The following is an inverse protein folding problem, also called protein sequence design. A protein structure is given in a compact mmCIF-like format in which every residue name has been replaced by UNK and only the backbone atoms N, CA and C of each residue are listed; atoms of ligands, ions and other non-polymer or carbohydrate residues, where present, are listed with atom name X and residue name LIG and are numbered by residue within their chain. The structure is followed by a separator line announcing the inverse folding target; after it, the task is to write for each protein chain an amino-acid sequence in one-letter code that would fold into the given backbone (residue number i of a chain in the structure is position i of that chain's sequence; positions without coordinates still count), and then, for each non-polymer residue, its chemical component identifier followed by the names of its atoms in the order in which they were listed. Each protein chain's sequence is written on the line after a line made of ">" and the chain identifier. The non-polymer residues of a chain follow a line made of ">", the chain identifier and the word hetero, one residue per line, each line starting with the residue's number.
data_IF_275050298207
#
_entry.id   IF_275050298207
#
_cell.length_a   1.000
_cell.length_b   1.000
_cell.length_c   1.000
_cell.angle_alpha   90.00
_cell.angle_beta   90.00
_cell.angle_gamma   90.00
#
_symmetry.space_group_name_H-M   'P 1'
#
loop_
_entity.id
_entity.type
_entity.pdbx_description
1 polymer ?
#
# COMPACT_ATOMS: atom_id res chain seq x y z
N UNK A 1 -2.25 -9.06 -30.51
CA UNK A 1 -2.27 -9.11 -28.96
C UNK A 1 -3.33 -8.90 -27.80
N UNK A 2 -4.22 -7.76 -28.19
CA UNK A 2 -5.35 -7.46 -26.95
C UNK A 2 -6.05 -8.62 -27.36
N UNK A 3 -6.49 -8.28 -28.88
CA UNK A 3 -8.05 -9.74 -29.56
C UNK A 3 -7.68 -11.08 -28.61
N UNK A 4 -6.79 -11.34 -28.79
CA UNK A 4 -6.00 -12.76 -28.34
C UNK A 4 -6.34 -12.75 -27.01
N UNK A 5 -5.91 -11.74 -26.02
CA UNK A 5 -5.71 -11.94 -24.51
C UNK A 5 -7.38 -12.22 -24.49
N UNK A 6 -8.14 -11.31 -24.74
CA UNK A 6 -9.06 -10.93 -24.40
C UNK A 6 -10.18 -12.66 -25.16
N UNK A 7 -9.84 -13.13 -26.18
CA UNK A 7 -10.69 -14.29 -26.61
C UNK A 7 -9.76 -15.48 -25.27
N UNK A 8 -8.51 -14.98 -24.45
CA UNK A 8 -8.46 -16.30 -23.91
C UNK A 8 -9.03 -16.59 -22.73
N UNK A 9 -9.00 -15.08 -22.12
CA UNK A 9 -9.26 -14.51 -20.70
C UNK A 9 -10.99 -14.43 -20.53
N UNK A 10 -11.91 -13.88 -21.74
CA UNK A 10 -13.42 -13.59 -21.28
C UNK A 10 -13.98 -15.09 -21.22
N UNK A 11 -15.08 -14.73 -20.09
CA UNK A 11 -16.05 -15.55 -19.57
C UNK A 11 -15.40 -15.88 -17.72
N UNK A 12 -15.64 -17.33 -17.61
CA UNK A 12 -15.35 -18.06 -16.12
C UNK A 12 -14.28 -18.70 -16.66
N UNK A 13 -13.04 -18.66 -16.34
CA UNK A 13 -11.68 -19.46 -16.03
C UNK A 13 -11.40 -19.52 -14.84
N UNK A 14 -10.33 -20.79 -14.67
CA UNK A 14 -9.51 -20.65 -13.54
C UNK A 14 -8.49 -19.65 -13.40
N UNK A 15 -8.52 -19.25 -12.13
CA UNK A 15 -7.63 -18.09 -11.90
C UNK A 15 -6.51 -18.03 -12.35
N UNK A 16 -5.70 -19.25 -12.01
CA UNK A 16 -4.37 -19.30 -12.93
C UNK A 16 -4.30 -19.42 -14.16
N UNK A 17 -5.02 -19.90 -14.50
CA UNK A 17 -5.32 -20.11 -16.58
C UNK A 17 -5.12 -18.22 -17.12
N UNK A 18 -5.88 -17.53 -16.48
CA UNK A 18 -6.14 -15.99 -16.43
C UNK A 18 -4.83 -15.20 -16.03
N UNK A 19 -4.48 -15.96 -15.18
CA UNK A 19 -3.09 -14.74 -14.65
C UNK A 19 -1.69 -15.45 -15.77
N UNK A 20 -1.54 -16.73 -16.03
CA UNK A 20 -1.03 -16.96 -16.81
C UNK A 20 -1.02 -16.29 -18.47
N UNK A 21 -2.44 -16.19 -18.65
CA UNK A 21 -2.44 -15.32 -20.05
C UNK A 21 -2.01 -13.87 -19.85
N UNK A 22 -2.35 -13.26 -18.78
CA UNK A 22 -1.72 -11.87 -18.59
C UNK A 22 -0.43 -11.90 -18.56
N UNK A 23 0.46 -12.89 -17.75
CA UNK A 23 1.79 -13.10 -18.07
C UNK A 23 2.33 -13.13 -19.24
N UNK A 24 1.82 -14.54 -20.23
CA UNK A 24 2.22 -14.45 -21.27
C UNK A 24 1.74 -12.81 -22.23
N UNK A 25 0.90 -12.41 -22.59
CA UNK A 25 0.75 -11.06 -23.01
C UNK A 25 1.33 -10.16 -22.63
N UNK A 26 2.16 -9.87 -21.51
CA UNK A 26 3.01 -9.45 -21.37
C UNK A 26 4.50 -9.24 -21.54
N UNK A 27 4.46 -10.82 -21.81
CA UNK A 27 6.08 -10.72 -22.30
C UNK A 27 5.35 -10.77 -24.10
N UNK A 28 4.93 -11.10 -24.56
CA UNK A 28 4.21 -10.64 -26.14
C UNK A 28 4.38 -9.35 -26.44
N UNK A 29 4.37 -8.66 -25.77
CA UNK A 29 4.38 -7.07 -25.73
C UNK A 29 5.37 -6.28 -25.45
N UNK A 30 6.61 -7.31 -24.65
CA UNK A 30 7.82 -6.76 -24.03
C UNK A 30 7.52 -6.08 -23.39
N UNK A 31 6.60 -5.99 -21.88
CA UNK A 31 6.80 -4.77 -21.12
C UNK A 31 8.06 -5.16 -20.15
N UNK A 32 8.99 -5.99 -20.11
CA UNK A 32 9.94 -6.06 -19.07
C UNK A 32 11.45 -5.37 -19.73
N UNK A 33 10.97 -5.92 -21.18
CA UNK A 33 11.98 -5.10 -22.02
C UNK A 33 12.10 -3.05 -22.70
N UNK A 34 11.07 -2.87 -22.26
CA UNK A 34 10.42 -1.74 -22.39
C UNK A 34 11.00 -1.18 -21.25
N UNK A 35 10.38 -1.71 -19.58
CA UNK A 35 11.09 -0.94 -18.65
C UNK A 35 12.75 -0.94 -18.47
N UNK A 36 12.94 -2.19 -18.95
CA UNK A 36 14.90 -2.28 -19.32
C UNK A 36 15.24 -0.37 -19.79
N UNK A 37 14.79 -0.37 -21.21
CA UNK A 37 15.04 0.56 -21.81
C UNK A 37 14.59 1.63 -21.68
N UNK A 38 13.52 1.77 -20.38
CA UNK A 38 13.64 3.51 -19.69
C UNK A 38 14.35 3.47 -19.06
N UNK A 39 14.88 2.40 -17.94
CA UNK A 39 15.91 2.23 -16.80
C UNK A 39 16.96 2.95 -17.60
N UNK A 40 17.87 2.65 -18.63
CA UNK A 40 18.79 3.09 -19.57
C UNK A 40 18.63 4.57 -19.84
N UNK A 41 17.44 5.12 -20.27
CA UNK A 41 16.89 6.23 -20.64
C UNK A 41 17.21 7.42 -19.53
N UNK A 42 16.34 6.56 -18.21
CA UNK A 42 16.38 7.44 -17.21
C UNK A 42 18.13 7.81 -16.20
N UNK A 43 18.50 6.99 -16.61
CA UNK A 43 20.46 6.86 -16.45
C UNK A 43 21.07 7.90 -16.95
N UNK A 44 20.37 7.56 -18.61
CA UNK A 44 21.67 8.29 -19.49
C UNK A 44 21.18 10.31 -18.67
N UNK A 45 20.22 10.17 -18.68
CA UNK A 45 19.13 11.76 -18.27
C UNK A 45 19.36 11.53 -16.47
N UNK A 46 20.06 10.92 -15.66
CA UNK A 46 20.95 11.41 -14.59
C UNK A 46 19.30 11.58 -13.35
N UNK A 47 18.13 10.67 -13.27
CA UNK A 47 17.18 10.14 -12.79
C UNK A 47 17.39 9.30 -12.00
N UNK A 48 18.07 9.66 -10.98
CA UNK A 48 18.26 8.54 -10.18
C UNK A 48 16.93 7.72 -9.58
N UNK A 49 16.61 9.12 -8.67
CA UNK A 49 15.00 8.76 -8.13
C UNK A 49 14.43 7.74 -9.03
N UNK A 50 13.70 8.09 -10.22
CA UNK A 50 13.14 7.69 -11.41
C UNK A 50 13.36 5.72 -11.18
N UNK A 51 14.90 5.40 -12.08
CA UNK A 51 15.43 4.31 -11.73
C UNK A 51 15.28 3.20 -10.31
N UNK A 52 14.90 4.34 -8.97
CA UNK A 52 15.19 3.26 -7.99
C UNK A 52 13.91 3.34 -7.81
N UNK A 53 12.39 3.98 -8.63
CA UNK A 53 11.12 3.29 -8.44
C UNK A 53 11.13 2.70 -9.57
N UNK A 54 11.16 2.67 -10.37
CA UNK A 54 11.36 1.76 -11.61
C UNK A 54 11.92 0.28 -11.89
N UNK A 55 12.90 0.17 -10.93
CA UNK A 55 13.93 -1.48 -10.79
C UNK A 55 12.93 -2.42 -9.71
N UNK A 56 12.10 -1.65 -9.42
CA UNK A 56 11.23 -2.14 -8.70
C UNK A 56 9.94 -2.97 -8.45
N UNK A 57 9.46 -2.23 -10.02
CA UNK A 57 8.00 -2.64 -10.58
C UNK A 57 8.05 -4.45 -11.09
N UNK A 58 9.08 -4.84 -11.65
CA UNK A 58 8.87 -5.91 -12.31
C UNK A 58 8.71 -7.17 -11.20
N UNK A 59 9.20 -6.63 -9.97
CA UNK A 59 9.53 -8.15 -8.89
C UNK A 59 7.75 -7.55 -8.23
N UNK A 60 7.35 -6.35 -8.01
CA UNK A 60 5.92 -6.17 -7.80
C UNK A 60 5.16 -6.69 -8.18
N UNK A 61 4.67 -6.56 -9.59
CA UNK A 61 3.91 -7.43 -10.44
C UNK A 61 4.29 -8.68 -10.75
N UNK A 62 5.31 -9.20 -10.67
CA UNK A 62 5.19 -10.88 -10.53
C UNK A 62 4.51 -11.23 -9.15
N UNK A 63 5.17 -10.62 -8.00
CA UNK A 63 4.61 -11.17 -6.54
C UNK A 63 3.21 -10.73 -6.46
N UNK A 64 2.71 -9.72 -7.06
CA UNK A 64 1.07 -10.32 -6.95
C UNK A 64 0.20 -11.51 -7.91
N UNK A 65 1.13 -11.24 -8.85
CA UNK A 65 0.52 -12.57 -10.03
C UNK A 65 0.35 -13.68 -9.21
N UNK A 66 1.76 -13.71 -8.40
CA UNK A 66 2.19 -15.57 -7.77
C UNK A 66 1.20 -15.56 -6.70
N UNK A 67 1.11 -14.12 -5.54
CA UNK A 67 -0.24 -14.27 -4.52
C UNK A 67 -1.25 -14.94 -4.66
N UNK A 68 -1.99 -13.97 -6.09
CA UNK A 68 -3.21 -14.74 -6.83
C UNK A 68 -3.52 -15.70 -7.12
N UNK A 69 -2.45 -16.41 -7.67
CA UNK A 69 -2.03 -17.70 -8.19
C UNK A 69 -2.36 -18.88 -6.43
N UNK A 70 -1.31 -17.90 -5.26
CA UNK A 70 -1.20 -19.10 -4.29
C UNK A 70 -3.13 -19.04 -3.75
N UNK A 71 -3.49 -18.36 -3.36
CA UNK A 71 -4.32 -18.13 -2.80
C UNK A 71 -5.94 -18.34 -3.64
N UNK A 72 -5.93 -18.35 -4.89
CA UNK A 72 -6.97 -17.94 -5.15
C UNK A 72 -6.91 -18.95 -6.47
N UNK A 73 -5.75 -19.55 -7.19
CA UNK A 73 -5.33 -19.81 -8.42
C UNK A 73 -6.27 -20.84 -8.62
N UNK A 74 -6.72 -22.21 -7.98
CA UNK A 74 -7.77 -23.15 -8.36
C UNK A 74 -8.93 -22.82 -8.41
N UNK A 75 -9.43 -21.79 -8.24
CA UNK A 75 -11.13 -20.94 -8.21
C UNK A 75 -11.37 -20.66 -9.78
N UNK A 76 -12.33 -20.89 -9.85
CA UNK A 76 -13.10 -20.20 -11.38
C UNK A 76 -13.86 -19.24 -11.22
N UNK A 77 -13.28 -18.45 -11.25
CA UNK A 77 -14.29 -16.53 -11.67
C UNK A 77 -14.03 -16.02 -12.86
N UNK A 78 -15.58 -15.14 -13.06
CA UNK A 78 -15.19 -14.31 -14.46
C UNK A 78 -14.52 -13.05 -13.95
N UNK A 79 -13.91 -12.93 -15.36
CA UNK A 79 -13.25 -11.66 -15.51
C UNK A 79 -13.15 -10.62 -14.94
N UNK A 80 -14.30 -10.16 -14.57
CA UNK A 80 -14.40 -8.97 -13.76
C UNK A 80 -14.16 -9.18 -12.10
N UNK A 81 -14.11 -10.69 -11.62
CA UNK A 81 -13.51 -10.88 -10.51
C UNK A 81 -12.63 -11.14 -10.25
N UNK A 82 -11.82 -11.63 -11.52
CA UNK A 82 -10.39 -11.69 -11.29
C UNK A 82 -9.79 -10.46 -11.41
N UNK A 83 -10.42 -8.96 -12.18
CA UNK A 83 -9.87 -8.04 -12.76
C UNK A 83 -9.82 -7.45 -11.22
N UNK A 84 -11.10 -7.62 -10.14
CA UNK A 84 -11.02 -6.57 -9.31
C UNK A 84 -9.99 -7.15 -8.52
N UNK A 85 -9.87 -8.01 -7.91
CA UNK A 85 -8.37 -8.88 -6.90
C UNK A 85 -7.37 -8.35 -7.85
N UNK A 86 -7.19 -8.64 -9.07
CA UNK A 86 -5.72 -7.64 -9.16
C UNK A 86 -5.77 -5.92 -8.54
N UNK A 87 -6.93 -5.28 -9.20
CA UNK A 87 -6.75 -4.03 -8.55
C UNK A 87 -6.75 -4.05 -7.44
N UNK A 88 -7.36 -4.48 -6.67
CA UNK A 88 -7.35 -4.47 -4.83
C UNK A 88 -5.67 -4.70 -4.72
N UNK A 89 -4.72 -5.86 -5.49
CA UNK A 89 -3.72 -5.90 -4.87
C UNK A 89 -2.55 -4.92 -5.52
N UNK A 90 -2.73 -4.62 -6.64
CA UNK A 90 -2.08 -3.47 -7.13
C UNK A 90 -2.11 -1.69 -6.14
N UNK A 91 -3.38 -2.12 -5.51
CA UNK A 91 -3.88 -0.80 -5.09
C UNK A 91 -2.89 -0.76 -3.30
N UNK A 92 -3.07 -1.41 -2.90
CA UNK A 92 -2.29 -1.95 -1.48
C UNK A 92 -0.68 -1.95 -1.53
N UNK A 93 0.04 -1.75 -2.96
CA UNK A 93 1.55 -2.47 -2.93
C UNK A 93 1.92 -0.57 -3.66
N UNK A 94 2.79 0.04 -2.18
CA UNK A 94 3.50 1.07 -2.26
C UNK A 94 4.97 0.76 -3.10
N UNK A 95 5.06 2.04 -3.75
CA UNK A 95 6.69 2.08 -4.40
C UNK A 95 7.71 3.10 -3.18
N UNK A 96 8.85 2.35 -2.42
CA UNK A 96 9.09 3.39 -1.54
C UNK A 96 10.64 3.36 -2.32
N UNK A 97 11.69 4.43 -1.93
CA UNK A 97 12.29 5.11 -2.55
C UNK A 97 13.17 6.04 -0.90
N UNK A 98 14.09 4.87 -0.38
CA UNK A 98 14.66 5.62 0.94
C UNK A 98 15.56 6.86 0.03
N UNK A 99 15.54 7.62 0.53
CA UNK A 99 16.47 9.21 0.18
C UNK A 99 17.69 9.03 0.71
N UNK A 100 18.75 9.27 0.20
CA UNK A 100 19.82 8.75 0.08
C UNK A 100 20.53 10.37 0.47
N UNK A 101 19.80 11.12 1.43
CA UNK A 101 20.57 12.65 1.54
C UNK A 101 21.20 12.69 2.84
N UNK A 102 22.21 13.52 3.11
CA UNK A 102 23.10 13.93 4.57
C UNK A 102 21.99 15.17 4.88
N UNK A 103 21.60 15.84 4.24
CA UNK A 103 21.17 16.94 4.27
C UNK A 103 20.02 17.10 4.10
N UNK A 104 18.87 17.05 4.51
CA UNK A 104 17.37 16.68 4.56
C UNK A 104 16.66 17.39 5.78
N UNK A 105 15.06 17.97 4.82
CA UNK A 105 14.21 18.02 5.68
C UNK A 105 13.16 17.21 5.88
N UNK A 106 12.81 16.51 7.00
CA UNK A 106 12.46 15.00 7.43
C UNK A 106 10.54 15.60 7.62
N UNK A 107 10.20 14.82 6.50
CA UNK A 107 8.36 15.10 6.57
C UNK A 107 7.46 13.88 6.75
N UNK A 108 6.89 13.96 7.55
CA UNK A 108 6.24 12.41 7.63
C UNK A 108 4.93 12.83 8.86
N UNK A 109 4.34 12.31 9.19
CA UNK A 109 3.57 12.02 10.68
C UNK A 109 4.27 12.20 11.88
N UNK A 110 3.13 12.77 12.54
CA UNK A 110 3.59 13.25 13.80
C UNK A 110 4.15 12.37 14.69
N UNK A 111 3.23 11.41 14.72
CA UNK A 111 3.52 10.05 15.46
C UNK A 111 4.92 9.56 15.47
N UNK A 112 5.56 9.46 14.31
CA UNK A 112 6.73 8.88 13.31
C UNK A 112 7.79 9.73 13.76
N UNK A 113 7.72 10.88 13.83
CA UNK A 113 8.54 12.18 14.57
C UNK A 113 9.21 12.02 16.20
N UNK A 114 8.24 11.69 16.31
CA UNK A 114 8.27 11.02 17.86
C UNK A 114 9.63 10.74 18.47
N UNK A 115 10.24 11.56 19.34
CA UNK A 115 11.43 11.07 19.94
C UNK A 115 12.82 11.20 19.72
N UNK A 116 12.83 11.98 18.12
CA UNK A 116 13.93 12.74 17.84
C UNK A 116 14.51 14.57 18.40
N UNK A 117 15.33 14.51 18.60
CA UNK A 117 15.75 16.01 18.97
C UNK A 117 15.94 16.81 17.54
N UNK A 118 15.28 17.21 17.74
CA UNK A 118 15.08 18.09 15.96
C UNK A 118 15.49 19.95 16.45
N UNK A 119 15.88 20.79 15.96
CA UNK A 119 16.57 21.86 16.11
C UNK A 119 14.70 23.25 15.90
N UNK A 120 14.36 22.36 14.69
CA UNK A 120 13.09 23.09 14.73
C UNK A 120 11.78 22.36 13.95
N UNK A 121 10.92 22.82 14.34
CA UNK A 121 9.83 21.55 13.63
C UNK A 121 8.56 22.22 13.49
N UNK A 122 7.51 22.21 12.32
CA UNK A 122 6.61 22.72 11.38
C UNK A 122 5.86 21.78 11.84
N UNK A 123 4.46 22.18 12.51
CA UNK A 123 3.16 21.66 12.53
C UNK A 123 2.35 21.89 11.30
N UNK A 124 1.70 21.13 10.36
CA UNK A 124 0.78 21.72 9.46
C UNK A 124 -0.39 20.76 9.36
N UNK A 125 -1.72 21.52 9.42
CA UNK A 125 -3.07 20.94 9.63
C UNK A 125 -3.69 21.07 11.14
N UNK A 126 -2.88 22.14 11.80
CA UNK A 126 -3.20 22.66 13.40
C UNK A 126 -4.55 23.00 13.08
N UNK A 127 -5.71 22.13 12.71
CA UNK A 127 -7.03 22.33 12.68
C UNK A 127 -8.16 21.54 13.29
N UNK A 128 -9.38 21.84 13.90
CA UNK A 128 -9.80 21.27 14.40
C UNK A 128 -10.31 20.07 14.02
N UNK A 129 -10.87 18.93 14.87
CA UNK A 129 -10.77 17.59 14.15
C UNK A 129 -9.78 16.99 13.71
N UNK A 130 -8.81 17.43 13.32
CA UNK A 130 -7.55 17.19 12.40
C UNK A 130 -6.02 16.94 13.38
N UNK A 131 -6.23 17.88 14.48
CA UNK A 131 -5.06 17.71 15.41
C UNK A 131 -5.94 18.32 16.39
N UNK A 132 -6.17 17.83 17.78
CA UNK A 132 -6.05 16.21 17.79
C UNK A 132 -7.04 15.54 17.11
N UNK A 133 -6.87 14.31 16.30
CA UNK A 133 -7.36 13.68 15.72
C UNK A 133 -9.01 13.55 15.89
N UNK A 134 -10.10 13.41 15.83
CA UNK A 134 -11.70 13.16 15.69
C UNK A 134 -11.55 11.72 15.14
N UNK A 135 -10.98 10.84 15.70
CA UNK A 135 -11.14 9.09 15.77
C UNK A 135 -12.54 9.09 15.79
N UNK A 136 -13.39 8.78 14.91
CA UNK A 136 -14.55 8.22 15.00
C UNK A 136 -15.23 7.08 14.60
N UNK A 137 -14.44 6.66 14.00
CA UNK A 137 -14.56 5.06 13.24
C UNK A 137 -14.40 3.79 14.26
N UNK A 138 -15.71 3.16 14.68
CA UNK A 138 -15.91 1.90 15.74
C UNK A 138 -15.06 0.43 15.28
N UNK A 139 -15.03 0.91 13.69
CA UNK A 139 -15.14 -0.49 13.05
C UNK A 139 -16.29 -1.41 13.21
N UNK A 140 -15.44 -2.90 12.79
CA UNK A 140 -16.32 -3.84 12.90
C UNK A 140 -16.88 -4.05 14.33
N UNK A 141 -16.04 -3.78 15.22
CA UNK A 141 -16.34 -4.35 16.88
C UNK A 141 -16.42 -2.70 17.25
N UNK A 142 -17.74 -2.85 18.09
CA UNK A 142 -17.98 -1.56 18.99
C UNK A 142 -17.01 -1.11 20.21
N UNK A 143 -17.48 -0.15 20.94
CA UNK A 143 -16.52 0.04 22.06
C UNK A 143 -17.16 -0.92 23.15
N UNK A 144 -18.80 -0.89 22.91
CA UNK A 144 -19.42 -1.94 23.59
C UNK A 144 -18.60 -3.34 23.81
N UNK A 145 -18.80 -3.77 22.93
CA UNK A 145 -18.38 -4.84 22.53
C UNK A 145 -16.94 -5.60 23.10
N UNK A 146 -15.99 -4.33 22.83
CA UNK A 146 -14.78 -4.22 23.38
C UNK A 146 -14.55 -4.36 24.94
N UNK A 147 -15.57 -3.81 25.55
CA UNK A 147 -15.44 -3.95 27.38
C UNK A 147 -16.26 -5.30 27.33
N UNK A 148 -17.22 -5.74 27.01
CA UNK A 148 -17.59 -7.10 27.34
C UNK A 148 -16.39 -8.07 27.10
N UNK A 149 -15.91 -7.47 26.03
CA UNK A 149 -14.32 -9.10 25.49
C UNK A 149 -13.10 -8.47 26.52
N UNK A 150 -12.98 -7.33 27.23
CA UNK A 150 -11.92 -7.11 28.70
C UNK A 150 -13.00 -7.61 29.71
N UNK A 151 -13.93 -7.50 29.92
CA UNK A 151 -14.39 -8.51 31.11
C UNK A 151 -14.21 -10.02 31.24
N UNK A 152 -14.09 -10.37 30.08
CA UNK A 152 -14.12 -12.07 30.19
C UNK A 152 -12.54 -12.45 30.11
N UNK A 153 -11.27 -11.38 30.01
CA UNK A 153 -10.25 -11.42 30.11
C UNK A 153 -9.88 -11.61 28.20
N UNK A 154 -9.96 -10.84 27.19
CA UNK A 154 -10.08 -10.66 26.14
C UNK A 154 -9.68 -9.20 25.44
N UNK A 155 -8.00 -8.82 25.81
CA UNK A 155 -7.48 -7.28 25.56
C UNK A 155 -7.85 -7.29 24.44
N UNK A 156 -8.32 -6.12 23.49
CA UNK A 156 -8.34 -5.84 22.07
C UNK A 156 -7.52 -4.57 21.77
N UNK A 157 -7.50 -4.02 20.55
CA UNK A 157 -7.01 -2.47 20.42
C UNK A 157 -7.94 -1.34 21.21
N UNK A 158 -7.24 -0.40 21.17
CA UNK A 158 -7.70 1.06 22.36
C UNK A 158 -9.32 1.09 21.78
N UNK A 159 -10.05 1.61 22.99
CA UNK A 159 -11.43 2.44 22.74
C UNK A 159 -11.44 3.37 22.27
N UNK A 160 -12.83 4.10 21.55
CA UNK A 160 -12.69 5.58 20.87
C UNK A 160 -11.97 6.58 22.24
N UNK A 161 -12.17 6.46 23.81
CA UNK A 161 -12.01 7.07 24.59
C UNK A 161 -10.54 7.28 24.75
N UNK A 162 -9.75 5.95 24.68
CA UNK A 162 -8.74 5.68 24.89
C UNK A 162 -7.49 6.37 23.87
N UNK A 163 -8.05 6.27 22.69
CA UNK A 163 -7.43 6.67 21.25
C UNK A 163 -7.56 8.41 21.46
N UNK A 164 -9.02 8.90 22.16
CA UNK A 164 -8.52 10.54 21.89
C UNK A 164 -7.38 10.92 23.26
N UNK A 165 -7.54 10.04 24.45
CA UNK A 165 -5.98 10.70 25.04
C UNK A 165 -4.55 10.37 24.64
N UNK A 166 -4.28 9.05 23.82
CA UNK A 166 -3.21 8.49 22.79
C UNK A 166 -2.94 10.19 22.09
N UNK A 167 -3.55 10.78 21.26
CA UNK A 167 -3.98 11.84 20.64
C UNK A 167 -3.35 12.82 21.26
N UNK A 168 -4.04 13.49 22.11
CA UNK A 168 -3.35 14.48 23.44
C UNK A 168 -2.11 13.74 23.76
N UNK A 169 -1.77 12.83 23.63
CA UNK A 169 -0.43 12.62 24.28
C UNK A 169 0.99 13.14 23.03
N UNK A 170 0.21 12.67 21.66
CA UNK A 170 1.02 12.62 20.60
C UNK A 170 1.69 14.14 20.69
N UNK A 171 0.44 15.02 20.61
CA UNK A 171 0.47 16.41 21.03
C UNK A 171 1.40 17.40 21.47
N UNK A 172 1.13 16.59 22.78
CA UNK A 172 2.15 16.62 24.14
C UNK A 172 3.62 16.35 23.67
N UNK A 173 4.01 14.90 23.28
CA UNK A 173 5.39 14.54 22.90
C UNK A 173 5.89 15.60 21.52
N UNK A 174 4.89 16.00 20.92
CA UNK A 174 5.62 16.61 19.50
C UNK A 174 6.05 18.09 20.05
N UNK A 175 5.51 18.48 20.95
CA UNK A 175 5.82 20.16 21.56
C UNK A 175 6.61 20.39 22.51
N UNK A 176 6.81 19.05 23.53
CA UNK A 176 8.21 18.95 24.35
C UNK A 176 8.90 18.15 23.16
#
# INVERSE_FOLDING_TARGET
>A
PLIKLNNKIKGKHMVKDSDINIYEFMNEIGVFKTLETWLEEFDTLGLQDKIKEYIQVPEMVIEILDQVVEVVGDEVLEIKEFTKILISGFEEKEIGVIPMSLDQVNIGDISRVKGREVKALYLIGVNDGVLPAANKDEGIISDRERDILRNIGIRLASDTKSRAFEEQFIVYTALT
#
